data_IF_956434321069
#
_entry.id   IF_956434321069
#
_cell.length_a   1.000
_cell.length_b   1.000
_cell.length_c   1.000
_cell.angle_alpha   90.00
_cell.angle_beta   90.00
_cell.angle_gamma   90.00
#
_symmetry.space_group_name_H-M   'P 1'
#
loop_
_entity.id
_entity.type
_entity.pdbx_description
1 polymer ?
#
# COMPACT_ATOMS: atom_id res chain seq x y z
N UNK A 1 -22.73 -2.03 -25.78
CA UNK A 1 -24.24 -1.89 -25.54
C UNK A 1 -23.54 -2.39 -23.62
N UNK A 2 -24.57 -1.30 -22.90
CA UNK A 2 -24.14 -1.65 -21.47
C UNK A 2 -25.38 -2.76 -20.93
N UNK A 3 -24.28 -3.89 -20.57
CA UNK A 3 -25.21 -4.90 -20.06
C UNK A 3 -24.94 -4.75 -18.62
N UNK A 4 -26.08 -6.12 -18.08
CA UNK A 4 -26.38 -6.13 -16.55
C UNK A 4 -24.55 -5.95 -15.32
N UNK A 5 -24.00 -6.73 -16.14
CA UNK A 5 -22.48 -6.69 -15.72
C UNK A 5 -22.05 -5.50 -15.32
N UNK A 6 -22.11 -4.66 -16.25
CA UNK A 6 -21.88 -2.90 -16.50
C UNK A 6 -22.52 -2.06 -15.24
N UNK A 7 -23.61 -2.13 -15.00
CA UNK A 7 -24.48 -1.68 -14.14
C UNK A 7 -24.22 -2.03 -12.61
N UNK A 8 -24.21 -3.42 -12.79
CA UNK A 8 -23.75 -4.27 -11.63
C UNK A 8 -22.58 -3.38 -10.88
N UNK A 9 -21.09 -3.79 -11.51
CA UNK A 9 -20.16 -2.80 -11.21
C UNK A 9 -20.08 -1.52 -11.12
N UNK A 10 -20.46 -0.58 -11.56
CA UNK A 10 -20.90 0.81 -11.71
C UNK A 10 -21.46 1.49 -9.96
N UNK A 11 -22.79 0.48 -9.78
CA UNK A 11 -23.37 0.23 -8.45
C UNK A 11 -22.37 0.34 -7.54
N UNK A 12 -21.73 -1.06 -7.87
CA UNK A 12 -20.41 -1.25 -6.80
C UNK A 12 -19.76 -0.63 -6.39
N UNK A 13 -18.98 0.05 -7.41
CA UNK A 13 -17.35 1.12 -7.01
C UNK A 13 -18.26 2.58 -6.62
N UNK A 14 -19.71 2.87 -7.12
CA UNK A 14 -20.20 3.64 -6.35
C UNK A 14 -21.01 4.03 -5.04
N UNK A 15 -21.31 2.58 -4.62
CA UNK A 15 -21.74 2.43 -3.43
C UNK A 15 -21.02 2.22 -2.42
N UNK A 16 -19.64 1.95 -3.11
CA UNK A 16 -18.41 1.73 -1.97
C UNK A 16 -17.56 3.12 -1.87
N UNK A 17 -17.51 3.99 -2.86
CA UNK A 17 -16.99 5.04 -2.66
C UNK A 17 -17.87 6.09 -2.17
N UNK A 18 -19.16 5.90 -2.13
CA UNK A 18 -20.38 6.61 -1.42
C UNK A 18 -19.94 6.22 0.28
N UNK A 19 -20.02 4.99 0.62
CA UNK A 19 -19.64 4.53 1.82
C UNK A 19 -18.71 5.28 2.74
N UNK A 20 -17.51 4.77 1.90
CA UNK A 20 -15.93 5.81 2.22
C UNK A 20 -16.03 7.23 2.54
N UNK A 21 -16.73 7.57 1.74
CA UNK A 21 -16.91 9.45 1.65
C UNK A 21 -17.77 9.70 3.00
N UNK A 22 -18.94 8.96 3.19
CA UNK A 22 -19.87 9.36 4.42
C UNK A 22 -19.31 8.83 5.94
N UNK A 23 -18.43 7.81 5.80
CA UNK A 23 -17.67 7.03 6.90
C UNK A 23 -16.14 8.57 7.39
N UNK A 24 -15.70 9.03 6.64
CA UNK A 24 -14.70 10.09 6.32
C UNK A 24 -15.65 11.63 6.74
N UNK A 25 -16.74 11.68 6.35
CA UNK A 25 -17.64 12.72 7.10
C UNK A 25 -17.94 12.74 8.44
N UNK A 26 -18.45 11.50 8.53
CA UNK A 26 -18.51 11.14 9.84
C UNK A 26 -17.48 11.70 11.05
N UNK A 27 -16.62 10.71 10.52
CA UNK A 27 -15.04 10.54 11.07
C UNK A 27 -14.60 12.02 11.43
N UNK A 28 -14.96 13.01 10.42
CA UNK A 28 -14.38 15.12 10.55
C UNK A 28 -14.96 15.29 11.37
N UNK A 29 -16.66 14.90 11.10
CA UNK A 29 -17.97 15.50 11.81
C UNK A 29 -17.73 15.62 13.68
N UNK A 30 -16.67 13.92 13.42
CA UNK A 30 -16.79 13.57 15.22
C UNK A 30 -15.49 14.39 15.91
N UNK A 31 -14.36 14.58 15.09
CA UNK A 31 -13.31 15.20 15.46
C UNK A 31 -13.47 16.60 16.61
N UNK A 32 -13.15 16.42 17.92
CA UNK A 32 -13.28 17.31 19.04
C UNK A 32 -11.71 18.43 18.77
N UNK A 33 -11.11 19.71 19.10
CA UNK A 33 -10.06 20.35 19.56
C UNK A 33 -9.38 20.16 20.67
N UNK A 34 -10.97 19.88 21.75
CA UNK A 34 -10.51 19.91 22.88
C UNK A 34 -9.91 18.62 23.67
N UNK A 35 -8.52 17.98 24.38
CA UNK A 35 -9.17 16.50 25.12
C UNK A 35 -10.13 16.17 25.68
N UNK A 36 -10.91 15.14 25.42
CA UNK A 36 -12.11 14.53 26.54
C UNK A 36 -11.66 14.79 28.08
N UNK A 37 -12.88 15.03 29.13
CA UNK A 37 -12.10 15.01 30.86
C UNK A 37 -10.95 13.74 30.54
N UNK A 38 -11.61 12.61 30.56
CA UNK A 38 -10.91 11.43 30.50
C UNK A 38 -9.35 11.17 30.03
N UNK A 39 -8.78 12.47 29.14
CA UNK A 39 -7.89 12.80 28.70
C UNK A 39 -6.87 13.56 29.54
N UNK A 40 -7.35 14.41 30.18
CA UNK A 40 -6.60 15.78 30.94
C UNK A 40 -5.48 15.51 31.56
N UNK A 41 -4.75 16.02 31.87
CA UNK A 41 -3.65 15.70 32.10
C UNK A 41 -2.63 14.92 31.31
N UNK A 42 -3.27 13.83 30.55
CA UNK A 42 -2.37 13.15 29.81
C UNK A 42 -2.25 13.22 28.37
N UNK A 43 -2.76 14.48 27.57
CA UNK A 43 -2.57 14.93 26.49
C UNK A 43 -2.13 16.61 27.00
N UNK A 44 -0.70 17.16 26.40
CA UNK A 44 -0.65 18.63 26.26
C UNK A 44 -2.15 19.02 25.42
N UNK A 45 -2.86 19.70 24.90
CA UNK A 45 -3.64 20.60 24.56
C UNK A 45 -3.60 20.79 23.32
N UNK A 46 -2.02 21.74 23.02
CA UNK A 46 -1.83 21.82 21.83
C UNK A 46 -1.25 20.71 20.57
N UNK A 47 -0.73 19.64 21.45
CA UNK A 47 -0.32 18.56 21.13
C UNK A 47 -1.46 17.78 20.46
N UNK A 48 -2.81 17.76 21.27
CA UNK A 48 -4.21 16.65 20.73
C UNK A 48 -4.25 17.84 19.94
N UNK A 49 -4.37 19.03 19.34
CA UNK A 49 -4.91 19.65 18.80
C UNK A 49 -3.67 19.96 16.95
N UNK A 50 -2.95 19.79 17.52
CA UNK A 50 -2.01 19.58 15.99
C UNK A 50 -2.80 18.12 15.78
N UNK A 51 -2.64 16.91 16.20
CA UNK A 51 -2.70 15.38 16.00
C UNK A 51 -4.09 15.18 15.48
N UNK A 52 -5.42 16.09 16.02
CA UNK A 52 -6.88 16.23 15.48
C UNK A 52 -6.49 17.17 14.30
N UNK A 53 -5.72 18.23 13.83
CA UNK A 53 -5.64 18.66 12.53
C UNK A 53 -4.47 18.18 11.50
N UNK A 54 -4.05 16.87 12.02
CA UNK A 54 -2.70 15.94 11.47
C UNK A 54 -4.25 14.78 10.70
N UNK A 55 -5.04 14.55 11.61
CA UNK A 55 -6.32 13.42 11.15
C UNK A 55 -6.82 14.19 10.10
N UNK A 56 -7.68 15.79 10.63
CA UNK A 56 -8.41 16.06 9.41
C UNK A 56 -7.80 16.43 8.17
N UNK A 57 -6.67 16.67 7.81
CA UNK A 57 -5.74 17.19 6.76
C UNK A 57 -5.96 16.13 6.27
N UNK A 58 -5.21 14.66 6.83
CA UNK A 58 -5.37 13.63 5.74
C UNK A 58 -6.65 12.81 5.41
N UNK A 59 -7.81 13.15 6.10
CA UNK A 59 -8.73 12.63 5.57
C UNK A 59 -9.43 13.83 4.38
N UNK A 60 -9.45 15.13 4.79
CA UNK A 60 -9.97 15.60 3.60
C UNK A 60 -8.73 15.67 2.36
N UNK A 61 -7.62 14.90 2.31
CA UNK A 61 -6.55 14.48 1.54
C UNK A 61 -7.12 13.50 0.23
N UNK A 62 -7.01 12.47 1.40
CA UNK A 62 -7.38 10.92 0.61
C UNK A 62 -9.21 11.04 0.01
N UNK A 63 -10.03 11.94 0.64
CA UNK A 63 -11.54 11.86 -0.41
C UNK A 63 -10.59 12.51 -1.45
N UNK A 64 -10.19 13.86 -1.45
CA UNK A 64 -10.03 14.15 -2.68
C UNK A 64 -8.98 12.93 -3.70
N UNK A 65 -8.01 12.31 -3.45
CA UNK A 65 -7.40 11.52 -3.71
C UNK A 65 -8.29 10.31 -4.36
N UNK A 66 -9.43 9.67 -3.31
CA UNK A 66 -10.11 8.68 -3.69
C UNK A 66 -11.05 9.14 -5.12
N UNK A 67 -12.12 10.74 -4.62
CA UNK A 67 -12.55 11.27 -5.54
C UNK A 67 -11.39 11.24 -7.25
N UNK A 68 -10.86 11.49 -7.05
CA UNK A 68 -9.98 11.34 -8.48
C UNK A 68 -9.43 9.83 -8.90
N UNK A 69 -9.01 9.39 -8.39
CA UNK A 69 -9.07 7.80 -8.72
C UNK A 69 -10.10 6.68 -8.91
N UNK A 70 -11.40 7.47 -8.86
CA UNK A 70 -12.42 6.70 -9.01
C UNK A 70 -13.27 8.08 -10.64
N UNK A 71 -12.91 9.47 -10.48
CA UNK A 71 -12.87 9.54 -11.76
C UNK A 71 -12.05 9.47 -13.13
N UNK A 72 -10.92 9.60 -12.36
CA UNK A 72 -9.97 8.54 -13.62
C UNK A 72 -10.62 7.26 -14.42
N UNK A 73 -10.73 6.16 -13.16
CA UNK A 73 -11.21 5.12 -13.34
C UNK A 73 -12.55 5.20 -14.42
N UNK A 74 -13.54 5.77 -13.76
CA UNK A 74 -14.81 6.26 -14.80
C UNK A 74 -14.56 6.58 -15.81
N UNK A 75 -13.63 7.94 -16.26
CA UNK A 75 -13.39 7.68 -17.15
C UNK A 75 -12.56 7.79 -18.59
N UNK A 76 -11.63 6.74 -17.94
CA UNK A 76 -11.15 5.67 -18.93
C UNK A 76 -12.06 4.61 -18.91
N UNK A 77 -12.76 4.06 -18.12
CA UNK A 77 -13.81 2.88 -18.66
C UNK A 77 -14.60 3.56 -19.37
N UNK A 78 -15.43 4.34 -19.49
CA UNK A 78 -16.51 4.94 -19.79
C UNK A 78 -16.16 5.79 -21.41
N UNK A 79 -14.41 5.96 -21.49
CA UNK A 79 -13.73 6.38 -22.69
C UNK A 79 -13.61 5.24 -24.06
N UNK A 80 -13.77 3.75 -22.95
CA UNK A 80 -13.27 3.00 -24.23
C UNK A 80 -11.61 2.26 -23.48
N UNK A 81 -11.49 2.80 -22.86
CA UNK A 81 -9.86 2.88 -22.82
C UNK A 81 -9.13 1.62 -22.42
N UNK A 82 -9.84 0.98 -21.54
CA UNK A 82 -9.24 -0.53 -21.52
C UNK A 82 -9.45 -1.43 -22.37
N UNK A 83 -10.37 -1.51 -23.68
CA UNK A 83 -10.69 -2.51 -24.94
C UNK A 83 -9.68 -1.02 -25.71
N UNK A 84 -9.68 -0.07 -25.90
CA UNK A 84 -8.53 0.78 -26.81
C UNK A 84 -6.87 0.22 -26.36
N UNK A 85 -6.51 0.03 -25.19
CA UNK A 85 -5.68 0.22 -24.79
C UNK A 85 -5.33 -2.04 -24.98
N UNK A 86 -6.17 -2.46 -24.99
CA UNK A 86 -6.25 -4.51 -25.53
C UNK A 86 -6.00 -4.46 -26.92
N UNK A 87 -6.30 -3.41 -28.05
CA UNK A 87 -6.45 -3.46 -28.95
C UNK A 87 -4.93 -3.14 -29.51
N UNK A 88 -4.79 -1.90 -28.88
CA UNK A 88 -2.91 -1.22 -29.36
C UNK A 88 -1.87 -2.47 -28.62
N UNK A 89 -1.62 -3.22 -27.40
CA UNK A 89 -1.23 -4.22 -27.03
C UNK A 89 -1.27 -5.24 -27.80
N UNK A 90 -2.51 -5.90 -28.67
CA UNK A 90 -2.43 -6.90 -29.94
C UNK A 90 -1.74 -6.52 -30.64
N UNK A 91 -1.93 -5.08 -31.43
CA UNK A 91 -1.37 -4.89 -32.80
C UNK A 91 0.52 -5.31 -32.48
N UNK A 92 1.26 -5.11 -31.43
CA UNK A 92 2.30 -5.63 -31.19
C UNK A 92 2.73 -6.91 -31.43
N UNK A 93 1.93 -7.75 -31.91
CA UNK A 93 2.45 -9.29 -32.21
C UNK A 93 3.13 -10.23 -31.24
N UNK A 94 2.83 -9.97 -29.80
CA UNK A 94 3.31 -10.54 -28.92
C UNK A 94 2.80 -11.52 -28.45
N UNK A 95 3.11 -12.75 -27.65
CA UNK A 95 2.46 -13.64 -27.42
C UNK A 95 1.41 -13.53 -26.48
N UNK A 96 0.61 -14.36 -25.97
CA UNK A 96 -0.23 -14.42 -25.20
C UNK A 96 -0.17 -13.90 -23.80
N UNK A 97 0.82 -14.27 -23.13
CA UNK A 97 1.45 -14.18 -21.91
C UNK A 97 1.88 -12.74 -21.69
N UNK A 98 2.96 -12.27 -22.86
CA UNK A 98 3.89 -11.26 -22.99
C UNK A 98 2.62 -10.16 -22.87
N UNK A 99 2.02 -10.35 -23.85
CA UNK A 99 0.78 -9.10 -23.87
C UNK A 99 -0.13 -8.83 -22.54
N UNK A 100 -0.52 -10.10 -22.44
CA UNK A 100 -1.16 -9.96 -20.92
C UNK A 100 -0.34 -9.15 -19.60
N UNK A 101 0.64 -9.58 -19.62
CA UNK A 101 1.95 -8.61 -18.79
C UNK A 101 2.26 -7.33 -19.37
N UNK A 102 2.20 -6.94 -20.48
CA UNK A 102 2.42 -5.30 -20.90
C UNK A 102 1.04 -4.27 -20.83
N UNK A 103 -0.28 -4.89 -21.21
CA UNK A 103 -1.21 -4.60 -20.76
C UNK A 103 -1.41 -4.12 -18.81
N UNK A 104 -1.08 -4.78 -18.21
CA UNK A 104 -1.13 -5.10 -16.94
C UNK A 104 -0.70 -3.70 -17.04
N UNK A 105 0.68 -3.99 -17.13
CA UNK A 105 1.95 -3.22 -16.35
C UNK A 105 1.56 -1.99 -17.48
N UNK A 106 1.46 -1.24 -18.60
CA UNK A 106 0.69 -0.02 -18.81
C UNK A 106 -0.25 0.53 -18.14
N UNK A 107 -1.34 -0.04 -17.57
CA UNK A 107 -2.42 0.59 -16.67
C UNK A 107 -1.82 0.61 -15.66
N UNK A 108 -0.91 -0.08 -14.67
CA UNK A 108 -0.35 -0.06 -13.52
C UNK A 108 1.05 0.68 -13.76
N UNK A 109 1.67 1.36 -14.54
CA UNK A 109 2.56 2.52 -14.75
C UNK A 109 1.62 3.71 -14.74
N UNK A 110 0.73 3.94 -16.06
CA UNK A 110 -0.11 4.76 -16.09
C UNK A 110 -0.85 5.45 -14.89
N UNK A 111 -1.55 4.83 -14.39
CA UNK A 111 -1.56 4.60 -12.71
C UNK A 111 -0.88 5.37 -11.62
N UNK A 112 0.07 5.32 -12.05
CA UNK A 112 1.04 5.16 -10.80
C UNK A 112 1.62 6.86 -11.38
N UNK A 113 1.68 7.16 -12.40
CA UNK A 113 2.01 8.17 -12.78
C UNK A 113 0.76 9.28 -12.42
N UNK A 114 -0.56 9.27 -12.80
CA UNK A 114 -1.46 9.58 -12.43
C UNK A 114 -1.22 9.85 -11.05
N UNK A 115 -1.25 9.23 -9.93
CA UNK A 115 -1.26 9.52 -8.56
C UNK A 115 -0.01 9.88 -7.89
N UNK A 116 1.13 9.98 -9.11
CA UNK A 116 2.22 10.46 -8.61
C UNK A 116 2.50 11.81 -7.84
N UNK A 117 1.45 12.99 -8.31
CA UNK A 117 1.57 14.79 -7.34
C UNK A 117 1.19 13.89 -6.55
N UNK A 118 0.16 13.46 -5.57
CA UNK A 118 -0.68 12.85 -4.69
C UNK A 118 0.23 12.57 -4.03
N UNK A 119 1.05 11.41 -4.04
CA UNK A 119 2.35 10.63 -3.71
C UNK A 119 3.34 11.97 -2.98
N UNK A 120 3.78 12.83 -4.18
CA UNK A 120 4.30 13.74 -3.70
C UNK A 120 3.72 14.71 -2.81
N UNK A 121 3.05 15.19 -2.75
CA UNK A 121 2.05 16.25 -1.93
C UNK A 121 1.99 15.67 -0.51
N UNK A 122 1.33 14.55 -0.07
CA UNK A 122 1.09 13.86 0.78
C UNK A 122 3.17 13.63 1.62
N UNK A 123 3.92 13.72 0.80
CA UNK A 123 5.13 13.26 1.59
C UNK A 123 5.94 14.46 1.69
N UNK A 124 5.93 15.40 0.69
CA UNK A 124 6.44 17.14 0.78
C UNK A 124 5.87 18.14 1.44
N UNK A 125 4.55 17.88 1.56
CA UNK A 125 3.83 18.77 2.08
C UNK A 125 3.26 18.23 3.63
N UNK A 126 1.84 17.76 3.33
CA UNK A 126 1.26 17.05 4.58
C UNK A 126 2.56 16.87 5.50
N UNK A 127 3.41 15.54 5.39
CA UNK A 127 4.23 14.99 6.44
C UNK A 127 5.38 16.15 6.93
N UNK A 128 5.56 17.14 5.64
CA UNK A 128 6.60 18.09 6.17
C UNK A 128 5.94 18.76 7.08
N UNK A 129 4.38 19.50 6.88
CA UNK A 129 3.79 20.46 7.96
C UNK A 129 3.57 19.66 9.05
N UNK A 130 3.83 18.70 9.18
CA UNK A 130 3.34 18.07 10.54
C UNK A 130 4.67 17.45 11.65
N UNK A 131 6.13 18.09 10.65
CA UNK A 131 7.56 17.61 11.09
C UNK A 131 7.42 15.75 11.33
N UNK A 132 6.39 15.26 10.31
CA UNK A 132 6.93 13.73 10.02
C UNK A 132 7.84 13.05 9.21
N UNK A 133 8.09 14.02 8.04
CA UNK A 133 8.97 13.67 6.79
C UNK A 133 10.38 13.88 7.04
N UNK A 134 11.29 12.91 6.77
CA UNK A 134 12.49 12.97 7.07
C UNK A 134 13.00 12.16 5.55
N UNK A 135 11.90 12.09 4.68
CA UNK A 135 12.72 11.62 3.33
C UNK A 135 13.09 12.89 2.29
N UNK A 136 13.95 12.39 1.69
CA UNK A 136 14.66 13.44 0.69
C UNK A 136 14.36 13.36 -0.42
N UNK A 137 13.75 14.08 -1.63
CA UNK A 137 13.53 13.65 -3.19
C UNK A 137 14.52 12.46 -3.89
N UNK A 138 15.32 12.25 -3.57
CA UNK A 138 16.75 11.52 -4.27
C UNK A 138 15.98 9.86 -3.38
N UNK A 139 15.65 9.87 -2.24
CA UNK A 139 15.27 9.06 -1.41
C UNK A 139 13.88 8.26 -1.57
N UNK A 140 12.97 8.90 -1.86
CA UNK A 140 11.68 8.89 -2.46
C UNK A 140 12.04 8.27 -3.75
N UNK A 141 12.76 8.77 -4.41
CA UNK A 141 12.61 8.37 -5.96
C UNK A 141 13.36 7.08 -6.27
N UNK A 142 14.45 6.55 -5.14
CA UNK A 142 15.16 5.65 -5.51
C UNK A 142 14.30 4.30 -5.03
N UNK A 143 13.05 4.80 -3.62
CA UNK A 143 12.16 3.80 -3.17
C UNK A 143 11.22 3.81 -4.49
N UNK A 144 10.73 4.57 -5.11
CA UNK A 144 9.97 4.05 -6.24
C UNK A 144 10.39 3.08 -6.94
N UNK A 145 11.69 3.77 -7.30
CA UNK A 145 11.85 2.92 -8.23
C UNK A 145 12.64 1.53 -8.27
N UNK A 146 12.85 1.45 -7.09
CA UNK A 146 13.24 -0.09 -6.21
C UNK A 146 11.71 -0.55 -6.12
N UNK A 147 10.80 -0.14 -5.61
CA UNK A 147 9.40 -0.77 -5.57
C UNK A 147 9.03 -1.54 -6.54
N UNK A 148 8.72 -0.37 -7.85
CA UNK A 148 8.64 -0.68 -9.29
C UNK A 148 9.40 -2.15 -9.79
N UNK A 149 10.67 -2.25 -10.06
CA UNK A 149 11.45 -3.01 -9.93
C UNK A 149 10.93 -4.30 -9.37
N UNK A 150 10.72 -4.30 -8.13
CA UNK A 150 10.20 -5.56 -7.26
C UNK A 150 8.86 -6.18 -7.57
N UNK A 151 7.63 -5.30 -8.44
CA UNK A 151 6.72 -4.91 -8.65
C UNK A 151 6.63 -6.10 -9.85
N UNK A 152 7.74 -5.83 -10.32
CA UNK A 152 7.92 -5.78 -12.20
C UNK A 152 8.11 -7.29 -12.12
N UNK A 153 9.25 -7.68 -11.16
CA UNK A 153 10.18 -8.84 -11.00
C UNK A 153 9.42 -10.14 -10.30
N UNK A 154 9.16 -9.90 -9.47
CA UNK A 154 7.91 -10.63 -8.34
C UNK A 154 6.71 -10.75 -8.95
N UNK A 155 5.91 -9.87 -9.09
CA UNK A 155 4.46 -9.50 -9.90
C UNK A 155 4.31 -9.98 -11.36
N UNK A 156 5.39 -10.15 -12.10
CA UNK A 156 5.12 -10.24 -13.63
C UNK A 156 5.67 -11.61 -13.34
N UNK A 157 6.43 -12.15 -12.56
CA UNK A 157 6.55 -13.61 -12.24
C UNK A 157 5.43 -14.37 -12.28
N UNK A 158 4.53 -14.27 -10.89
CA UNK A 158 3.70 -14.88 -10.51
C UNK A 158 2.26 -14.71 -11.62
N UNK A 159 2.63 -13.32 -12.16
CA UNK A 159 1.74 -13.06 -13.33
C UNK A 159 1.31 -13.66 -14.25
N UNK A 160 2.90 -14.11 -14.71
CA UNK A 160 2.73 -14.71 -15.72
C UNK A 160 2.42 -16.19 -15.81
N UNK A 161 2.83 -16.75 -14.45
CA UNK A 161 2.21 -18.20 -13.96
C UNK A 161 0.61 -18.24 -14.31
N UNK A 162 0.30 -17.41 -13.64
CA UNK A 162 -1.29 -17.32 -13.76
C UNK A 162 -1.93 -17.12 -14.86
N UNK A 163 -0.94 -16.38 -16.14
CA UNK A 163 -1.68 -16.51 -17.24
C UNK A 163 -1.27 -17.73 -18.08
N UNK A 164 -0.30 -18.36 -17.64
CA UNK A 164 -0.01 -19.73 -18.28
C UNK A 164 -0.77 -20.29 -17.63
N UNK A 165 -1.25 -20.46 -16.58
CA UNK A 165 -2.41 -21.43 -16.21
C UNK A 165 -3.49 -21.29 -16.94
N UNK A 166 -4.04 -20.27 -16.85
CA UNK A 166 -5.03 -19.97 -17.42
C UNK A 166 -4.82 -20.29 -19.28
N UNK A 167 -4.15 -20.31 -19.60
CA UNK A 167 -3.66 -20.92 -21.10
C UNK A 167 -3.55 -22.11 -21.23
N UNK A 168 -3.38 -22.92 -20.26
CA UNK A 168 -2.61 -24.38 -20.53
C UNK A 168 -4.21 -25.15 -20.04
N UNK A 169 -4.68 -24.98 -18.87
CA UNK A 169 -5.28 -25.89 -17.51
C UNK A 169 -6.36 -26.28 -17.95
N UNK A 170 -6.77 -24.88 -18.58
CA UNK A 170 -8.65 -24.93 -18.91
C UNK A 170 -9.57 -24.62 -18.26
N UNK A 171 -10.60 -25.33 -17.62
CA UNK A 171 -11.34 -25.17 -16.35
C UNK A 171 -11.04 -25.04 -15.11
N UNK A 172 -9.86 -25.88 -14.62
CA UNK A 172 -9.72 -25.94 -13.55
C UNK A 172 -8.57 -24.96 -12.92
N UNK A 173 -8.18 -24.28 -14.24
CA UNK A 173 -6.87 -23.06 -13.34
C UNK A 173 -7.27 -22.06 -12.79
N UNK A 174 -8.63 -21.76 -12.30
CA UNK A 174 -8.25 -20.82 -11.13
C UNK A 174 -7.92 -21.71 -9.73
N UNK A 175 -8.46 -23.16 -9.52
CA UNK A 175 -7.66 -23.65 -8.41
C UNK A 175 -5.77 -23.80 -8.17
N UNK A 176 -5.28 -24.05 -9.31
CA UNK A 176 -4.33 -24.31 -9.73
C UNK A 176 -3.50 -22.36 -9.03
N UNK A 177 -4.37 -21.25 -10.07
CA UNK A 177 -3.85 -19.72 -9.46
C UNK A 177 -4.19 -19.99 -8.19
N UNK A 178 -5.14 -20.32 -8.00
CA UNK A 178 -5.41 -19.98 -6.19
C UNK A 178 -4.30 -20.96 -5.34
N UNK A 179 -4.07 -21.59 -5.50
CA UNK A 179 -2.84 -22.78 -5.01
C UNK A 179 -1.27 -22.01 -5.25
N UNK A 180 -1.71 -21.65 -6.37
CA UNK A 180 -0.18 -20.43 -6.93
C UNK A 180 0.19 -19.30 -5.61
N UNK A 181 -0.94 -18.91 -5.71
CA UNK A 181 -1.05 -17.56 -5.11
C UNK A 181 -0.67 -18.03 -3.84
N UNK A 182 -1.49 -18.82 -3.15
CA UNK A 182 -1.69 -19.01 -1.64
C UNK A 182 -0.11 -19.44 -1.21
N UNK A 183 0.52 -20.24 -2.13
CA UNK A 183 1.98 -20.68 -2.04
C UNK A 183 2.82 -19.57 -1.97
N UNK A 184 3.06 -18.78 -3.29
CA UNK A 184 3.41 -17.54 -3.20
C UNK A 184 3.22 -16.87 -2.73
N UNK A 185 2.33 -16.02 -1.57
CA UNK A 185 1.42 -15.29 -0.14
C UNK A 185 2.33 -16.02 1.21
N UNK A 186 2.44 -17.53 1.60
CA UNK A 186 3.26 -17.85 1.86
C UNK A 186 4.80 -18.04 2.18
N UNK A 187 5.48 -17.83 1.26
CA UNK A 187 6.66 -17.36 0.24
C UNK A 187 7.03 -16.13 0.90
N UNK A 188 6.39 -15.03 0.51
CA UNK A 188 6.69 -14.20 1.05
C UNK A 188 6.32 -13.18 2.12
N UNK A 189 5.92 -14.48 3.04
CA UNK A 189 5.67 -14.22 4.57
C UNK A 189 7.08 -13.97 5.31
N UNK A 190 8.05 -14.95 4.27
CA UNK A 190 9.26 -15.02 4.99
C UNK A 190 9.94 -14.41 4.11
N UNK A 191 9.84 -14.16 3.02
CA UNK A 191 11.13 -13.50 2.13
C UNK A 191 11.05 -12.06 2.13
N UNK A 192 9.65 -11.31 2.34
CA UNK A 192 9.16 -9.92 2.95
C UNK A 192 10.32 -9.54 3.66
N UNK A 193 10.22 -9.55 4.96
CA UNK A 193 11.04 -9.36 6.15
C UNK A 193 12.04 -9.62 6.23
N UNK A 194 12.74 -10.91 5.41
CA UNK A 194 14.13 -11.10 4.78
C UNK A 194 15.27 -10.15 4.21
N UNK A 195 14.41 -10.64 3.23
CA UNK A 195 15.36 -10.40 1.72
C UNK A 195 14.87 -8.84 1.38
N UNK A 196 12.99 -8.30 1.38
CA UNK A 196 12.73 -7.32 0.76
C UNK A 196 13.08 -6.09 1.45
N UNK A 197 12.47 -6.24 2.64
CA UNK A 197 12.53 -4.41 3.43
C UNK A 197 14.33 -4.55 3.96
N UNK A 198 15.13 -5.48 4.28
CA UNK A 198 16.70 -4.84 3.90
C UNK A 198 17.09 -4.38 2.71
N UNK A 199 16.56 -3.76 1.91
CA UNK A 199 16.17 -3.63 0.53
C UNK A 199 15.96 -1.95 0.73
N UNK A 200 15.22 -1.34 1.06
CA UNK A 200 14.82 -0.21 1.77
C UNK A 200 15.27 0.43 3.10
N UNK A 201 14.93 -0.53 4.46
CA UNK A 201 16.05 -0.09 5.02
C UNK A 201 16.99 -0.72 6.02
N UNK A 202 18.37 -0.28 6.61
CA UNK A 202 18.58 -0.91 7.26
C UNK A 202 18.59 -1.80 8.58
N UNK A 203 19.00 -2.77 9.44
CA UNK A 203 18.57 -3.60 10.08
C UNK A 203 19.77 -3.63 10.37
N UNK A 204 19.69 -3.46 12.26
CA UNK A 204 20.77 -3.12 13.15
C UNK A 204 20.70 -4.32 14.11
N UNK A 205 21.48 -5.47 15.02
CA UNK A 205 20.84 -6.10 15.79
C UNK A 205 20.62 -4.59 16.83
N UNK A 206 19.94 -5.07 18.06
CA UNK A 206 19.80 -3.78 18.97
C UNK A 206 21.04 -4.42 20.38
N UNK A 207 21.41 -3.05 20.52
CA UNK A 207 22.97 -3.16 21.39
C UNK A 207 22.73 -4.37 22.63
N UNK A 208 23.54 -5.02 23.54
CA UNK A 208 23.31 -5.22 24.36
C UNK A 208 23.48 -4.27 25.55
N UNK A 209 22.16 -4.65 26.59
CA UNK A 209 22.46 -3.44 27.92
C UNK A 209 20.57 -3.68 27.98
N UNK A 210 19.97 -3.07 29.54
CA UNK A 210 19.30 -2.78 29.95
C UNK A 210 17.85 -3.18 29.46
N UNK A 211 17.34 -2.21 27.93
CA UNK A 211 16.09 -2.58 27.41
C UNK A 211 16.58 -4.38 26.96
N UNK A 212 17.74 -4.82 26.17
CA UNK A 212 17.65 -5.75 25.40
C UNK A 212 17.33 -6.83 26.49
N UNK A 213 17.78 -7.06 27.36
CA UNK A 213 17.71 -7.95 28.52
C UNK A 213 16.29 -8.20 28.83
N UNK A 214 15.49 -6.82 29.40
CA UNK A 214 14.19 -6.52 29.46
C UNK A 214 12.90 -7.24 28.38
N UNK A 215 13.60 -7.04 27.32
CA UNK A 215 12.84 -7.27 26.30
C UNK A 215 12.59 -8.99 26.52
N UNK A 216 13.68 -9.56 26.49
CA UNK A 216 14.40 -10.99 25.98
C UNK A 216 13.41 -11.46 27.59
N UNK A 217 13.82 -10.98 28.92
CA UNK A 217 12.86 -11.47 29.87
C UNK A 217 11.71 -11.48 30.20
N UNK A 218 10.82 -10.47 29.49
CA UNK A 218 9.41 -10.22 29.02
C UNK A 218 9.57 -11.28 28.27
N UNK A 219 9.71 -11.69 26.95
CA UNK A 219 9.41 -12.72 26.07
C UNK A 219 9.59 -14.30 26.61
N UNK A 220 10.55 -14.11 27.43
CA UNK A 220 11.11 -15.86 28.29
C UNK A 220 9.60 -15.80 29.46
N UNK A 221 9.16 -14.87 29.80
CA UNK A 221 8.19 -14.94 30.96
C UNK A 221 6.80 -15.38 30.36
N UNK A 222 6.32 -15.06 29.47
CA UNK A 222 5.35 -15.03 28.45
C UNK A 222 5.41 -16.31 27.49
N UNK A 223 6.50 -17.07 27.24
CA UNK A 223 6.82 -18.29 26.24
C UNK A 223 6.85 -17.97 24.97
N UNK A 224 7.27 -16.48 24.96
CA UNK A 224 7.00 -16.34 23.20
C UNK A 224 9.10 -16.51 22.62
N UNK A 225 8.78 -16.92 21.96
CA UNK A 225 10.19 -17.08 21.05
C UNK A 225 10.88 -16.16 20.32
N UNK A 226 11.63 -15.14 20.67
CA UNK A 226 12.17 -14.77 20.74
C UNK A 226 13.84 -14.98 19.99
N UNK A 227 14.23 -14.88 18.90
CA UNK A 227 15.75 -15.54 18.23
C UNK A 227 16.62 -14.11 18.75
N UNK A 228 16.41 -12.45 18.02
CA UNK A 228 16.82 -11.82 17.75
C UNK A 228 16.24 -9.96 18.10
N UNK A 229 16.33 -9.29 18.40
CA UNK A 229 15.67 -8.32 18.39
C UNK A 229 16.99 -7.15 17.38
N UNK A 230 16.17 -6.20 16.66
CA UNK A 230 16.77 -5.52 15.52
C UNK A 230 15.96 -3.93 15.54
N UNK A 231 16.83 -2.98 15.32
CA UNK A 231 16.30 -1.55 15.06
C UNK A 231 16.57 -1.31 13.94
N UNK A 232 15.86 -0.75 13.30
CA UNK A 232 15.61 -0.39 11.82
C UNK A 232 15.68 1.03 11.91
N UNK A 233 16.33 1.74 10.83
CA UNK A 233 16.89 2.60 10.56
C UNK A 233 15.38 3.85 10.32
N UNK A 234 14.17 3.51 10.51
CA UNK A 234 12.93 4.32 10.31
C UNK A 234 12.97 5.55 10.23
N UNK A 235 13.95 5.97 11.29
CA UNK A 235 14.22 7.52 10.97
C UNK A 235 14.71 8.31 9.82
N UNK A 236 15.23 7.75 9.12
CA UNK A 236 15.16 8.26 7.52
C UNK A 236 14.35 8.30 6.72
N UNK A 237 13.29 7.77 7.23
CA UNK A 237 11.86 8.17 6.48
C UNK A 237 10.85 9.03 7.04
N UNK A 238 10.91 8.57 8.46
CA UNK A 238 9.67 9.51 9.15
C UNK A 238 10.33 9.62 10.56
N UNK A 239 9.56 10.42 11.10
CA UNK A 239 9.93 10.47 12.85
C UNK A 239 8.60 10.08 13.29
N UNK A 240 7.80 8.85 13.24
CA UNK A 240 6.73 7.86 13.39
C UNK A 240 7.75 6.67 13.57
N UNK A 241 6.94 6.52 15.18
CA UNK A 241 7.47 5.23 16.07
C UNK A 241 7.00 3.95 15.39
N UNK A 242 7.24 2.67 15.32
CA UNK A 242 6.50 1.58 15.13
C UNK A 242 7.55 0.59 15.64
N UNK A 243 6.47 -0.71 15.98
CA UNK A 243 7.47 -1.81 16.22
C UNK A 243 6.20 -3.48 15.94
N UNK A 244 7.16 -4.55 15.42
CA UNK A 244 6.33 -5.41 14.73
C UNK A 244 6.98 -6.45 14.93
N UNK A 245 7.17 -8.17 15.07
CA UNK A 245 7.39 -9.07 14.85
C UNK A 245 7.46 -9.52 13.34
N UNK A 246 8.58 -10.33 13.17
CA UNK A 246 8.40 -11.14 12.22
C UNK A 246 9.25 -12.19 12.51
N UNK A 247 8.47 -13.72 12.01
CA UNK A 247 8.61 -14.74 12.10
C UNK A 247 7.47 -15.87 11.42
N UNK A 248 8.39 -17.10 11.65
CA UNK A 248 7.73 -18.20 10.95
C UNK A 248 7.58 -19.34 11.92
#
# INVERSE_FOLDING_TARGET
MMNTFFFIILFALLIEYAVSVVANLLNLKSLKSDPPPALEGVYQPEEYRKAQEYIRTNTRFDVVTDTFSLLVLLSFWFAGGFNYLDQVVRSWSFDPIVRGLLYIGILMLGYSLLTLPFSIYHTFVIEERFGFNRTTPRTFLLDRIKGLGLAALLGAALLSGILALFEHVGYQAWVYCWLAVAAFSLVMQYVTPTWIMPLFNKFTPLESGELKEAILNYARSVGFPVTNVFVIDGSRRSSKSNAFFTGF
#
